data_IF_094077971674
#
_entry.id   IF_094077971674
#
_cell.length_a   1.000
_cell.length_b   1.000
_cell.length_c   1.000
_cell.angle_alpha   90.00
_cell.angle_beta   90.00
_cell.angle_gamma   90.00
#
_symmetry.space_group_name_H-M   'P 1'
#
loop_
_entity.id
_entity.type
_entity.pdbx_description
1 polymer ?
#
# COMPACT_ATOMS: atom_id res chain seq x y z
N UNK A 1 -25.00 -43.41 -11.64
CA UNK A 1 -25.86 -42.19 -10.44
C UNK A 1 -24.42 -41.82 -9.85
N UNK A 2 -23.28 -42.64 -9.38
CA UNK A 2 -22.17 -42.33 -8.62
C UNK A 2 -20.88 -41.50 -9.69
N UNK A 3 -21.27 -41.58 -10.81
CA UNK A 3 -19.73 -40.51 -11.58
C UNK A 3 -20.45 -39.20 -11.62
N UNK A 4 -21.25 -38.60 -12.04
CA UNK A 4 -22.13 -37.28 -11.80
C UNK A 4 -21.90 -36.92 -10.37
N UNK A 5 -22.55 -37.53 -9.19
CA UNK A 5 -21.73 -37.14 -8.05
C UNK A 5 -20.28 -36.64 -7.71
N UNK A 6 -19.33 -38.04 -7.91
CA UNK A 6 -18.08 -37.47 -7.91
C UNK A 6 -17.71 -36.61 -9.01
N UNK A 7 -17.85 -36.26 -9.65
CA UNK A 7 -17.73 -34.97 -11.19
C UNK A 7 -17.74 -33.39 -10.49
N UNK A 8 -19.39 -33.45 -9.77
CA UNK A 8 -19.77 -32.49 -8.80
C UNK A 8 -18.73 -32.36 -8.02
N UNK A 9 -18.78 -33.38 -6.98
CA UNK A 9 -17.16 -33.19 -5.53
C UNK A 9 -16.04 -32.72 -5.91
N UNK A 10 -15.42 -32.91 -6.67
CA UNK A 10 -13.88 -32.43 -7.64
C UNK A 10 -14.14 -31.24 -7.89
N UNK A 11 -15.17 -30.78 -9.03
CA UNK A 11 -15.81 -29.21 -9.12
C UNK A 11 -15.43 -28.44 -8.00
N UNK A 12 -16.66 -28.91 -7.00
CA UNK A 12 -16.17 -27.91 -5.90
C UNK A 12 -15.60 -27.80 -4.72
N UNK A 13 -14.73 -29.63 -4.85
CA UNK A 13 -12.75 -29.13 -4.40
C UNK A 13 -12.29 -28.01 -5.13
N UNK A 14 -12.23 -27.93 -6.09
CA UNK A 14 -11.17 -26.81 -7.00
C UNK A 14 -11.88 -25.74 -6.90
N UNK A 15 -13.15 -25.94 -6.71
CA UNK A 15 -13.33 -24.29 -6.69
C UNK A 15 -13.06 -23.51 -5.40
N UNK A 16 -13.50 -24.57 -3.71
CA UNK A 16 -12.99 -23.91 -3.11
C UNK A 16 -11.72 -23.74 -2.59
N UNK A 17 -10.52 -24.53 -3.29
CA UNK A 17 -8.69 -24.03 -3.41
C UNK A 17 -8.69 -23.05 -4.18
N UNK A 18 -8.87 -22.89 -5.17
CA UNK A 18 -8.80 -21.75 -5.98
C UNK A 18 -9.61 -20.80 -4.94
N UNK A 19 -10.69 -20.82 -4.85
CA UNK A 19 -11.12 -19.40 -3.74
C UNK A 19 -10.31 -18.61 -2.69
N UNK A 20 -9.52 -20.12 -1.59
CA UNK A 20 -9.41 -19.64 -0.55
C UNK A 20 -7.69 -19.43 -1.16
N UNK A 21 -6.89 -19.46 -2.38
CA UNK A 21 -5.94 -18.64 -2.88
C UNK A 21 -5.85 -17.62 -3.26
N UNK A 22 -7.05 -17.15 -3.47
CA UNK A 22 -7.31 -15.84 -3.84
C UNK A 22 -7.47 -15.05 -2.70
N UNK A 23 -8.21 -15.50 -1.96
CA UNK A 23 -8.16 -14.95 -0.59
C UNK A 23 -7.13 -14.74 0.12
N UNK A 24 -6.25 -15.65 0.33
CA UNK A 24 -5.02 -15.79 0.96
C UNK A 24 -3.65 -14.95 0.07
N UNK A 25 -3.84 -14.98 -0.83
CA UNK A 25 -3.34 -14.08 -2.10
C UNK A 25 -2.90 -12.92 -2.03
N UNK A 26 -4.21 -12.41 -2.20
CA UNK A 26 -4.60 -10.89 -2.27
C UNK A 26 -4.63 -10.44 -0.89
N UNK A 27 -4.38 -10.59 0.38
CA UNK A 27 -3.74 -10.84 1.78
C UNK A 27 -2.54 -10.69 1.56
N UNK A 28 -1.17 -11.35 1.62
CA UNK A 28 -0.41 -10.99 1.58
C UNK A 28 0.09 -9.93 1.15
N UNK A 29 1.02 -9.54 2.74
CA UNK A 29 2.04 -8.37 2.13
C UNK A 29 3.14 -8.27 1.30
N UNK A 30 2.59 -7.47 0.04
CA UNK A 30 3.67 -7.19 -0.80
C UNK A 30 4.61 -7.78 0.24
N UNK A 31 5.93 -8.17 -0.57
CA UNK A 31 7.28 -8.59 0.05
C UNK A 31 7.54 -7.03 -1.07
N UNK A 32 7.97 -6.25 -0.24
CA UNK A 32 8.48 -4.65 -1.29
C UNK A 32 9.56 -5.41 -2.08
N UNK A 33 9.35 -5.38 -3.54
CA UNK A 33 9.97 -5.79 -4.79
C UNK A 33 11.49 -5.17 -4.29
N UNK A 34 12.75 -5.21 -4.10
CA UNK A 34 13.68 -4.41 -3.73
C UNK A 34 13.83 -4.03 -5.50
N UNK A 35 13.41 -2.94 -6.07
CA UNK A 35 13.31 -2.52 -6.92
C UNK A 35 14.69 -1.74 -6.66
N UNK A 36 15.99 -1.86 -7.48
CA UNK A 36 16.67 -0.79 -7.65
C UNK A 36 16.14 0.56 -7.70
N UNK A 37 16.28 1.56 -6.65
CA UNK A 37 16.14 2.75 -6.86
C UNK A 37 16.57 3.80 -8.35
N UNK A 38 15.81 3.70 -8.85
CA UNK A 38 16.40 4.55 -10.36
C UNK A 38 16.15 6.08 -9.66
N UNK A 39 17.09 6.54 -9.45
CA UNK A 39 17.48 7.82 -9.80
C UNK A 39 16.64 9.12 -10.77
N UNK A 40 15.90 10.21 -10.08
CA UNK A 40 15.87 10.87 -11.04
C UNK A 40 14.60 10.58 -11.17
N UNK A 41 13.87 11.22 -12.03
CA UNK A 41 12.06 11.38 -12.35
C UNK A 41 11.45 12.45 -12.34
N UNK A 42 10.07 12.65 -12.39
CA UNK A 42 9.61 13.31 -11.83
C UNK A 42 8.50 13.02 -10.53
N UNK A 43 8.10 13.19 -9.59
CA UNK A 43 7.61 12.62 -8.56
C UNK A 43 5.82 13.77 -8.54
N UNK A 44 4.69 13.28 -9.33
CA UNK A 44 3.79 13.99 -9.05
C UNK A 44 2.67 13.77 -8.03
N UNK A 45 1.97 14.74 -6.94
CA UNK A 45 1.74 14.37 -5.97
C UNK A 45 0.62 14.94 -6.14
N UNK A 46 -1.10 14.54 -5.70
CA UNK A 46 -2.12 15.13 -5.79
C UNK A 46 -2.50 15.45 -4.36
N UNK A 47 -2.22 16.74 -4.28
CA UNK A 47 -3.43 17.53 -2.89
C UNK A 47 -4.46 17.47 -2.99
N UNK A 48 -5.24 17.03 -1.74
CA UNK A 48 -6.79 17.37 -1.88
C UNK A 48 -6.88 18.73 -1.39
N UNK A 49 -6.27 19.66 -1.29
CA UNK A 49 -6.02 21.11 -1.17
C UNK A 49 -4.86 21.59 -1.38
N UNK A 50 -4.93 22.67 -1.12
CA UNK A 50 -3.64 23.44 -1.34
C UNK A 50 -3.55 24.02 0.42
N UNK A 51 -1.77 24.18 0.97
CA UNK A 51 -1.69 24.46 2.31
C UNK A 51 -1.92 25.74 2.36
N UNK A 52 -2.40 25.79 3.96
CA UNK A 52 -2.58 27.64 4.37
C UNK A 52 -1.38 28.05 4.44
N UNK A 53 -0.29 27.15 5.07
CA UNK A 53 1.35 27.64 5.26
C UNK A 53 2.35 26.38 4.78
N UNK A 54 3.70 27.33 4.48
CA UNK A 54 4.59 26.58 4.41
C UNK A 54 5.69 27.21 5.25
N UNK A 55 5.46 27.98 6.49
CA UNK A 55 6.15 27.80 7.42
C UNK A 55 6.43 26.66 8.48
N UNK A 56 7.04 26.43 8.69
CA UNK A 56 7.04 24.69 9.38
C UNK A 56 7.08 25.29 10.90
N UNK A 57 7.03 26.43 11.40
CA UNK A 57 6.25 26.51 12.64
C UNK A 57 4.60 27.03 12.70
N UNK A 58 4.03 26.66 11.37
CA UNK A 58 2.29 26.98 11.19
C UNK A 58 2.01 25.96 10.59
N UNK A 59 2.79 24.89 10.29
CA UNK A 59 2.09 23.42 9.63
C UNK A 59 1.07 22.74 10.70
N UNK A 60 -0.12 22.98 10.53
CA UNK A 60 -0.78 22.27 11.30
C UNK A 60 -1.98 21.48 10.52
N UNK A 61 -2.29 21.46 9.53
CA UNK A 61 -3.02 20.95 8.61
C UNK A 61 -2.24 20.02 7.59
N UNK A 62 -2.81 18.26 7.65
CA UNK A 62 -2.22 17.18 7.18
C UNK A 62 -1.68 17.26 5.83
N UNK A 63 -2.43 18.05 4.75
CA UNK A 63 -1.21 18.23 3.46
C UNK A 63 -0.06 19.53 3.92
N UNK A 64 -0.40 20.18 4.66
CA UNK A 64 1.20 21.00 5.07
C UNK A 64 2.37 20.53 5.81
N UNK A 65 1.70 19.38 6.59
CA UNK A 65 3.00 18.71 6.94
C UNK A 65 3.17 17.25 6.07
N UNK A 66 2.48 17.03 4.88
CA UNK A 66 2.94 15.69 4.07
C UNK A 66 3.84 16.24 3.37
N UNK A 67 3.73 17.96 2.92
CA UNK A 67 4.57 18.55 1.49
C UNK A 67 5.85 19.37 2.92
N UNK A 68 5.70 19.77 4.19
CA UNK A 68 6.73 19.89 4.65
C UNK A 68 7.81 18.98 5.07
N UNK A 69 7.31 17.67 5.33
CA UNK A 69 8.33 16.59 5.50
C UNK A 69 9.61 16.07 4.22
N UNK A 70 8.69 16.58 3.25
CA UNK A 70 9.90 16.58 1.92
C UNK A 70 10.49 17.52 2.04
N UNK A 71 10.37 19.02 2.26
CA UNK A 71 10.67 19.92 2.15
C UNK A 71 12.07 20.44 3.41
N UNK A 72 11.35 20.16 4.35
CA UNK A 72 12.29 20.62 5.52
C UNK A 72 12.16 18.92 6.02
N UNK A 73 13.64 19.21 6.76
CA UNK A 73 14.51 18.08 8.27
C UNK A 73 14.17 18.45 9.33
N UNK A 74 14.12 17.56 10.21
CA UNK A 74 13.73 17.51 11.77
C UNK A 74 14.94 16.52 12.80
N UNK A 75 14.98 16.75 13.80
CA UNK A 75 16.05 16.12 14.82
C UNK A 75 15.82 14.89 15.06
N UNK A 76 14.13 14.37 14.54
CA UNK A 76 13.63 12.99 14.76
C UNK A 76 12.93 12.76 13.32
N UNK A 77 13.23 11.57 12.83
CA UNK A 77 12.13 11.73 11.76
C UNK A 77 11.09 10.35 12.16
N UNK A 78 9.87 10.22 11.19
CA UNK A 78 9.14 9.69 11.74
C UNK A 78 8.92 8.13 10.85
N UNK A 79 9.59 7.43 11.18
CA UNK A 79 9.80 6.00 10.10
C UNK A 79 8.93 4.84 10.91
N UNK A 80 8.22 4.44 10.41
CA UNK A 80 7.35 3.55 10.91
C UNK A 80 7.61 2.16 11.23
N UNK A 81 8.98 2.16 10.62
CA UNK A 81 9.77 0.30 10.95
C UNK A 81 10.14 0.92 12.11
N UNK A 82 11.05 1.80 12.39
CA UNK A 82 11.92 2.00 13.56
C UNK A 82 11.02 2.59 15.09
N UNK A 83 10.10 2.83 14.37
CA UNK A 83 9.13 3.71 15.54
C UNK A 83 8.21 2.18 16.61
#
# INVERSE_FOLDING_TARGET
MKKGKFIIAVVMALALVVGTAVILGGCGKKEEAKEEIQEGGTFNYCLISDPVSLDPAQLQESQGIEVGKQIFDGLMDNDPKTM
#
